data_IF_038005508974
#
_entry.id   IF_038005508974
#
_cell.length_a   1.000
_cell.length_b   1.000
_cell.length_c   1.000
_cell.angle_alpha   90.00
_cell.angle_beta   90.00
_cell.angle_gamma   90.00
#
_symmetry.space_group_name_H-M   'P 1'
#
loop_
_entity.id
_entity.type
_entity.pdbx_description
1 polymer ?
#
# COMPACT_ATOMS: atom_id res chain seq x y z
N UNK A 1 -22.17 -26.58 -0.35
CA UNK A 1 -21.18 -27.29 -0.76
C UNK A 1 -20.60 -25.73 -1.63
N UNK A 2 -21.38 -24.85 -1.66
CA UNK A 2 -20.78 -23.67 -2.24
C UNK A 2 -20.53 -22.97 -1.20
N UNK A 3 -20.37 -22.60 -0.29
CA UNK A 3 -19.36 -22.28 0.91
C UNK A 3 -17.98 -22.73 1.17
N UNK A 4 -17.63 -23.93 1.02
CA UNK A 4 -16.73 -24.74 1.25
C UNK A 4 -15.24 -24.31 -0.13
N UNK A 5 -16.40 -24.56 -1.62
CA UNK A 5 -15.52 -24.30 -2.71
C UNK A 5 -15.27 -23.09 -2.99
N UNK A 6 -15.83 -21.81 -2.45
CA UNK A 6 -15.81 -20.29 -1.91
C UNK A 6 -14.66 -20.11 -1.16
N UNK A 7 -14.65 -21.05 0.16
CA UNK A 7 -13.82 -20.80 1.03
C UNK A 7 -11.84 -20.76 0.30
N UNK A 8 -11.62 -22.00 -0.60
CA UNK A 8 -10.85 -22.68 -1.12
C UNK A 8 -10.48 -21.82 -2.16
N UNK A 9 -11.10 -21.26 -3.01
CA UNK A 9 -11.10 -20.09 -3.77
C UNK A 9 -10.74 -19.02 -3.08
N UNK A 10 -10.82 -18.22 -2.16
CA UNK A 10 -10.47 -17.44 -1.52
C UNK A 10 -8.57 -17.61 -0.84
N UNK A 11 -9.02 -18.54 0.13
CA UNK A 11 -7.30 -19.19 0.33
C UNK A 11 -6.21 -19.35 -0.71
N UNK A 12 -6.70 -20.03 -1.71
CA UNK A 12 -5.80 -19.97 -3.27
C UNK A 12 -5.35 -18.25 -3.50
N UNK A 13 -6.63 -17.70 -4.05
CA UNK A 13 -6.22 -16.76 -3.84
C UNK A 13 -5.16 -15.27 -2.89
N UNK A 14 -5.34 -15.93 -1.78
CA UNK A 14 -4.33 -14.93 -0.51
C UNK A 14 -2.75 -16.05 -0.55
N UNK A 15 -3.12 -16.94 -1.37
CA UNK A 15 -2.06 -17.93 -1.26
C UNK A 15 -0.93 -17.42 -2.92
N UNK A 16 -1.56 -17.44 -3.59
CA UNK A 16 -1.26 -16.82 -4.84
C UNK A 16 -0.48 -15.21 -4.44
N UNK A 17 -1.24 -14.22 -3.90
CA UNK A 17 -0.19 -13.31 -3.45
C UNK A 17 0.89 -13.27 -2.64
N UNK A 18 1.08 -14.23 -1.88
CA UNK A 18 1.86 -14.46 -1.12
C UNK A 18 3.41 -15.38 -1.77
N UNK A 19 2.63 -15.79 -2.96
CA UNK A 19 3.81 -16.38 -4.01
C UNK A 19 4.29 -16.07 -5.36
N UNK A 20 3.64 -14.65 -5.34
CA UNK A 20 3.46 -13.93 -6.55
C UNK A 20 5.33 -13.27 -6.79
N UNK A 21 5.91 -13.27 -5.58
CA UNK A 21 7.47 -12.79 -5.94
C UNK A 21 8.61 -13.67 -6.03
N UNK A 22 8.00 -14.81 -5.75
CA UNK A 22 8.72 -16.58 -6.10
C UNK A 22 8.65 -17.18 -7.16
N UNK A 23 7.52 -16.71 -7.93
CA UNK A 23 7.24 -17.92 -8.33
C UNK A 23 7.60 -17.08 -10.26
N UNK A 24 7.66 -17.93 -10.97
CA UNK A 24 8.38 -17.39 -12.84
C UNK A 24 6.44 -16.54 -12.79
N UNK A 25 6.98 -14.92 -13.49
CA UNK A 25 5.18 -14.57 -13.99
C UNK A 25 4.37 -14.98 -14.69
N UNK A 26 5.10 -15.55 -15.61
CA UNK A 26 4.52 -16.96 -16.65
C UNK A 26 2.89 -17.68 -15.28
N UNK A 27 3.80 -18.77 -14.94
CA UNK A 27 3.28 -19.09 -13.73
C UNK A 27 2.05 -18.39 -12.93
N UNK A 28 2.40 -17.31 -12.13
CA UNK A 28 1.70 -16.58 -11.46
C UNK A 28 0.18 -15.93 -12.34
N UNK A 29 0.32 -15.66 -13.78
CA UNK A 29 -0.68 -15.18 -14.53
C UNK A 29 -1.15 -16.20 -14.99
N UNK A 30 -0.92 -17.42 -15.39
CA UNK A 30 -1.65 -18.96 -15.27
C UNK A 30 -2.57 -19.34 -14.61
N UNK A 31 -1.77 -19.49 -12.56
CA UNK A 31 -2.74 -20.08 -11.78
C UNK A 31 -3.73 -19.09 -11.28
N UNK A 32 -3.99 -17.77 -11.70
CA UNK A 32 -5.14 -16.63 -11.45
C UNK A 32 -5.95 -17.00 -12.42
N UNK A 33 -5.69 -16.90 -13.77
CA UNK A 33 -6.16 -17.69 -14.74
C UNK A 33 -7.25 -18.62 -14.78
N UNK A 34 -6.39 -19.85 -14.07
CA UNK A 34 -7.14 -20.80 -13.79
C UNK A 34 -8.30 -21.35 -12.55
N UNK A 35 -7.86 -19.77 -11.60
CA UNK A 35 -8.59 -19.74 -10.40
C UNK A 35 -9.72 -18.82 -10.67
N UNK A 36 -9.73 -17.97 -11.66
CA UNK A 36 -10.88 -17.09 -12.29
C UNK A 36 -12.04 -18.32 -12.50
N UNK A 37 -11.12 -18.99 -13.74
CA UNK A 37 -11.62 -20.56 -13.95
C UNK A 37 -12.48 -21.65 -13.19
N UNK A 38 -11.91 -21.19 -12.39
CA UNK A 38 -12.58 -22.14 -10.48
C UNK A 38 -12.12 -23.32 -11.02
N UNK A 39 -10.89 -23.60 -12.08
CA UNK A 39 -9.78 -24.57 -12.23
C UNK A 39 -8.70 -24.81 -10.87
N UNK A 40 -9.34 -25.08 -9.56
CA UNK A 40 -8.78 -24.79 -8.41
C UNK A 40 -7.26 -25.88 -7.89
N UNK A 41 -7.34 -26.87 -8.73
CA UNK A 41 -6.46 -28.07 -9.12
C UNK A 41 -5.22 -27.49 -9.38
N UNK A 42 -5.79 -26.91 -10.66
CA UNK A 42 -4.30 -26.86 -11.97
C UNK A 42 -3.59 -25.22 -11.30
N UNK A 43 -4.81 -24.31 -10.48
CA UNK A 43 -3.83 -23.35 -9.93
C UNK A 43 -2.80 -24.17 -8.77
N UNK A 44 -3.34 -24.57 -7.83
CA UNK A 44 -2.43 -25.61 -6.88
C UNK A 44 -1.20 -25.84 -7.44
N UNK A 45 -1.49 -26.73 -8.63
CA UNK A 45 -0.62 -27.57 -9.42
C UNK A 45 0.36 -27.02 -9.73
N UNK A 46 0.00 -25.44 -10.57
CA UNK A 46 1.03 -24.51 -10.36
C UNK A 46 2.26 -23.39 -9.78
N UNK A 47 1.72 -23.78 -8.70
CA UNK A 47 2.08 -23.57 -7.17
C UNK A 47 3.20 -24.63 -6.82
N UNK A 48 2.72 -26.02 -6.80
CA UNK A 48 3.50 -26.80 -6.52
C UNK A 48 4.83 -27.20 -7.74
N UNK A 49 4.52 -26.65 -8.99
CA UNK A 49 5.48 -27.08 -9.58
C UNK A 49 6.28 -26.21 -9.66
N UNK A 50 6.54 -24.61 -9.66
CA UNK A 50 7.10 -23.31 -9.79
C UNK A 50 8.39 -23.65 -8.52
N UNK A 51 8.63 -24.26 -7.90
CA UNK A 51 9.56 -24.49 -6.79
C UNK A 51 10.60 -25.35 -6.53
N UNK A 52 11.17 -24.83 -7.73
CA UNK A 52 12.25 -25.96 -7.87
C UNK A 52 14.02 -25.37 -7.09
N UNK A 53 13.95 -23.76 -7.10
CA UNK A 53 14.73 -23.26 -5.76
C UNK A 53 14.72 -21.49 -5.85
N UNK A 54 14.90 -21.00 -4.42
CA UNK A 54 15.05 -21.14 -3.17
C UNK A 54 13.67 -21.09 -2.49
N UNK A 55 13.38 -21.64 -1.43
CA UNK A 55 11.81 -22.02 -0.88
C UNK A 55 11.51 -20.87 -0.67
N UNK A 56 10.35 -20.50 -1.27
CA UNK A 56 9.06 -20.11 -0.55
C UNK A 56 8.83 -20.19 0.56
N UNK A 57 8.28 -19.56 1.52
CA UNK A 57 8.25 -20.24 3.11
C UNK A 57 6.12 -20.66 2.60
N UNK A 58 6.05 -21.83 2.44
CA UNK A 58 4.70 -22.20 2.63
C UNK A 58 4.26 -22.28 4.00
N UNK A 59 3.10 -21.71 4.62
CA UNK A 59 2.66 -22.08 6.16
C UNK A 59 1.81 -23.63 5.67
N UNK A 60 1.60 -24.16 6.66
CA UNK A 60 1.28 -25.59 7.60
C UNK A 60 -0.05 -25.60 6.94
N UNK A 61 -1.21 -24.65 6.62
CA UNK A 61 -2.52 -24.73 6.48
C UNK A 61 -2.57 -24.23 5.04
N UNK A 62 -1.28 -24.07 4.38
CA UNK A 62 -1.47 -23.72 2.70
C UNK A 62 -1.07 -25.10 2.31
N UNK A 63 -0.38 -25.72 2.93
CA UNK A 63 0.21 -27.48 2.48
C UNK A 63 -1.29 -28.50 2.68
N UNK A 64 -1.75 -28.08 3.52
CA UNK A 64 -2.83 -28.78 3.78
C UNK A 64 -4.14 -28.34 2.58
N UNK A 65 -4.38 -27.16 2.05
CA UNK A 65 -5.23 -26.36 1.22
C UNK A 65 -4.22 -27.21 -0.51
N UNK A 66 -3.17 -27.17 -0.09
CA UNK A 66 -2.83 -27.58 -1.68
C UNK A 66 -2.73 -29.40 -1.16
N UNK A 67 -2.75 -30.11 -0.29
CA UNK A 67 -3.22 -31.37 -0.56
C UNK A 67 -4.26 -31.93 -0.67
N UNK A 68 -4.86 -30.74 -0.35
CA UNK A 68 -6.58 -31.48 -0.73
C UNK A 68 -7.00 -31.08 -1.65
N UNK A 69 -6.51 -30.16 -2.82
CA UNK A 69 -6.52 -29.95 -4.09
C UNK A 69 -5.86 -31.14 -4.96
N UNK A 70 -4.46 -31.14 -4.99
CA UNK A 70 -3.53 -32.06 -5.27
C UNK A 70 -3.22 -33.11 -4.74
N UNK A 71 -3.66 -33.95 -4.34
CA UNK A 71 -3.33 -35.31 -3.21
C UNK A 71 -2.14 -36.20 -4.08
N UNK A 72 -0.68 -35.77 -4.09
CA UNK A 72 0.04 -36.47 -4.14
C UNK A 72 1.63 -36.15 -3.41
N UNK A 73 2.86 -36.82 -3.81
CA UNK A 73 3.90 -37.17 -2.76
C UNK A 73 4.60 -35.09 -2.67
N UNK A 74 4.14 -34.33 -3.44
CA UNK A 74 4.57 -32.93 -3.62
C UNK A 74 4.76 -32.32 -2.24
N UNK A 75 3.96 -32.30 -1.80
CA UNK A 75 3.11 -31.87 -0.76
C UNK A 75 4.29 -32.29 1.10
N UNK A 76 4.56 -33.58 0.76
CA UNK A 76 5.22 -34.55 1.80
C UNK A 76 6.59 -34.15 1.62
N UNK A 77 6.87 -33.98 0.41
CA UNK A 77 8.41 -33.62 0.16
C UNK A 77 8.30 -31.93 0.38
N UNK A 78 7.31 -31.58 0.51
CA UNK A 78 7.23 -29.66 0.82
C UNK A 78 7.62 -30.04 2.34
N UNK A 79 6.97 -31.00 3.00
CA UNK A 79 7.14 -30.53 5.09
C UNK A 79 8.31 -31.02 5.60
N UNK A 80 9.08 -32.00 4.35
CA UNK A 80 9.99 -32.84 4.71
C UNK A 80 10.84 -31.95 4.41
N UNK A 81 10.92 -31.04 3.85
CA UNK A 81 11.99 -30.09 2.72
C UNK A 81 12.83 -29.61 4.21
N UNK A 82 14.14 -29.37 4.38
CA UNK A 82 14.93 -28.52 5.24
C UNK A 82 14.59 -27.00 4.61
N UNK A 83 14.51 -26.07 5.76
CA UNK A 83 13.98 -24.46 5.30
C UNK A 83 15.01 -23.88 4.36
N UNK A 84 14.97 -22.83 3.49
CA UNK A 84 16.01 -22.45 3.01
C UNK A 84 16.81 -21.59 4.35
N UNK A 85 18.25 -21.72 3.50
CA UNK A 85 19.08 -20.94 4.67
C UNK A 85 19.06 -19.39 4.19
N UNK A 86 19.49 -17.85 5.37
CA UNK A 86 19.35 -16.86 4.81
C UNK A 86 19.98 -16.25 4.16
N UNK A 87 21.53 -17.39 3.88
CA UNK A 87 21.62 -17.10 2.25
C UNK A 87 21.26 -17.36 0.94
N UNK A 88 19.94 -17.97 0.93
CA UNK A 88 19.27 -18.18 -0.16
C UNK A 88 17.85 -17.65 -0.32
N UNK A 89 17.50 -16.10 0.60
CA UNK A 89 16.59 -15.36 0.21
C UNK A 89 17.02 -14.63 -1.15
N UNK A 90 15.62 -15.02 -2.11
CA UNK A 90 16.26 -13.80 -3.38
C UNK A 90 15.85 -12.73 -3.37
N UNK A 91 17.00 -11.99 -4.42
CA UNK A 91 17.00 -10.54 -3.94
C UNK A 91 15.51 -10.03 -3.75
N UNK A 92 15.29 -9.10 -2.92
CA UNK A 92 14.09 -8.24 -3.48
C UNK A 92 13.82 -7.38 -4.36
N UNK A 93 13.12 -7.58 -5.00
CA UNK A 93 12.47 -6.98 -6.45
C UNK A 93 12.98 -5.38 -6.07
N UNK A 94 13.00 -4.39 -6.82
CA UNK A 94 12.94 -2.82 -6.93
C UNK A 94 11.55 -2.49 -7.81
N UNK A 95 11.30 -1.74 -6.84
CA UNK A 95 9.85 -0.78 -7.29
C UNK A 95 10.26 0.16 -7.83
N UNK A 96 9.44 1.04 -8.90
CA UNK A 96 9.61 2.61 -9.15
C UNK A 96 8.08 3.12 -8.95
N UNK A 97 7.70 4.44 -9.04
CA UNK A 97 6.20 4.41 -9.84
C UNK A 97 6.15 4.70 -11.00
N UNK A 98 7.26 5.01 -12.15
CA UNK A 98 7.66 5.18 -13.15
C UNK A 98 8.45 4.35 -13.88
N UNK A 99 8.87 4.72 -15.28
CA UNK A 99 9.82 3.69 -15.42
C UNK A 99 11.25 4.71 -15.07
N UNK A 100 12.15 3.48 -14.86
CA UNK A 100 13.42 4.67 -14.42
C UNK A 100 13.83 5.68 -15.21
N UNK A 101 13.93 6.74 -15.21
CA UNK A 101 15.06 7.35 -16.25
C UNK A 101 16.60 7.07 -15.94
N UNK A 102 17.58 7.41 -16.73
CA UNK A 102 18.89 7.30 -16.09
C UNK A 102 19.78 8.32 -15.60
N UNK A 103 18.78 9.48 -16.01
CA UNK A 103 19.51 10.86 -15.33
C UNK A 103 18.42 11.75 -14.46
N UNK A 104 17.30 11.16 -14.05
CA UNK A 104 16.37 11.61 -13.02
C UNK A 104 16.28 11.13 -11.51
N UNK A 105 16.07 12.21 -10.95
CA UNK A 105 15.76 11.45 -9.28
C UNK A 105 13.89 10.89 -9.55
N UNK A 106 14.01 9.35 -9.39
CA UNK A 106 12.37 9.16 -9.31
C UNK A 106 11.54 9.13 -7.96
N UNK A 107 10.61 9.65 -8.13
CA UNK A 107 10.00 9.60 -7.14
C UNK A 107 9.07 8.63 -6.47
N UNK A 108 8.89 8.94 -4.91
CA UNK A 108 8.93 7.40 -4.40
C UNK A 108 7.50 6.82 -4.79
N UNK A 109 6.27 8.12 -4.81
CA UNK A 109 4.94 7.52 -5.30
C UNK A 109 4.25 8.76 -6.37
N UNK A 110 3.84 8.40 -7.04
CA UNK A 110 2.72 9.69 -7.98
C UNK A 110 1.19 9.03 -7.65
N UNK A 111 0.41 10.05 -8.28
CA UNK A 111 -1.13 10.15 -8.20
C UNK A 111 -1.14 10.90 -9.52
N UNK A 112 -1.83 9.80 -10.60
CA UNK A 112 -1.77 10.00 -11.85
C UNK A 112 -2.90 9.88 -12.70
N UNK A 113 -3.93 9.96 -11.39
CA UNK A 113 -5.86 10.24 -11.50
C UNK A 113 -5.79 11.21 -12.60
N UNK A 114 -6.50 11.37 -13.87
CA UNK A 114 -6.75 11.99 -14.49
C UNK A 114 -5.85 12.51 -15.85
N UNK A 115 -4.78 12.35 -15.01
CA UNK A 115 -3.78 12.46 -16.04
C UNK A 115 -2.86 11.39 -17.18
N UNK A 116 -4.40 10.99 -17.91
CA UNK A 116 -4.28 10.24 -18.92
C UNK A 116 -3.01 9.87 -20.34
N UNK A 117 -2.87 11.44 -20.59
CA UNK A 117 -1.61 11.49 -21.89
C UNK A 117 -0.03 11.11 -20.75
N UNK A 118 -0.11 10.43 -19.67
CA UNK A 118 1.02 9.61 -18.80
C UNK A 118 0.60 8.21 -19.01
N UNK A 119 -0.27 7.71 -19.40
CA UNK A 119 -0.87 6.32 -19.05
C UNK A 119 -0.15 5.48 -20.76
N UNK A 120 0.21 4.60 -20.54
CA UNK A 120 0.76 4.03 -21.77
C UNK A 120 -0.59 3.04 -22.21
N UNK A 121 -1.00 2.57 -23.44
CA UNK A 121 -2.07 1.45 -23.56
C UNK A 121 -2.30 0.44 -22.60
N UNK A 122 -1.29 -0.35 -22.05
CA UNK A 122 -1.60 -1.22 -21.03
C UNK A 122 -1.99 -0.56 -19.66
N UNK A 123 -1.33 0.39 -19.30
CA UNK A 123 -2.16 1.53 -18.30
C UNK A 123 -3.73 1.69 -18.45
N UNK A 124 -3.55 2.30 -19.61
CA UNK A 124 -5.56 2.95 -20.07
C UNK A 124 -6.09 1.42 -20.19
N UNK A 125 -5.82 0.56 -20.48
CA UNK A 125 -6.67 -0.98 -20.65
C UNK A 125 -6.70 -1.46 -19.20
N UNK A 126 -6.05 -1.60 -17.95
CA UNK A 126 -6.08 -1.81 -17.15
C UNK A 126 -7.11 -0.91 -16.15
N UNK A 127 -7.03 0.58 -16.21
CA UNK A 127 -7.72 1.15 -15.83
C UNK A 127 -9.05 0.93 -16.29
N UNK A 128 -9.58 1.04 -17.50
CA UNK A 128 -10.53 0.53 -18.19
C UNK A 128 -11.58 -0.28 -17.69
N UNK A 129 -10.65 -2.06 -17.74
CA UNK A 129 -10.87 -2.72 -16.65
C UNK A 129 -10.95 -2.78 -15.43
N UNK A 130 -10.51 -2.06 -14.31
CA UNK A 130 -10.72 -1.82 -13.34
C UNK A 130 -11.99 -0.56 -12.94
N UNK A 131 -12.37 -0.16 -13.68
CA UNK A 131 -13.82 0.71 -13.81
C UNK A 131 -15.15 -0.59 -13.62
N UNK A 132 -14.57 -1.14 -14.71
CA UNK A 132 -15.71 -2.35 -14.59
C UNK A 132 -15.86 -3.28 -13.74
N UNK A 133 -14.98 -3.09 -12.67
CA UNK A 133 -15.17 -4.59 -11.59
C UNK A 133 -15.90 -3.53 -10.69
N UNK A 134 -16.44 -4.86 -10.72
CA UNK A 134 -17.79 -4.74 -9.41
C UNK A 134 -16.91 -4.83 -7.96
N UNK A 135 -17.25 -3.13 -7.38
CA UNK A 135 -17.06 -2.54 -6.09
C UNK A 135 -15.37 -2.20 -5.95
N UNK A 136 -14.97 -2.21 -7.48
CA UNK A 136 -13.88 -1.93 -7.83
C UNK A 136 -12.93 -0.51 -7.21
N UNK A 137 -12.27 -0.08 -6.14
CA UNK A 137 -12.28 0.87 -5.45
C UNK A 137 -10.77 2.09 -5.78
N UNK A 138 -9.79 1.10 -6.10
CA UNK A 138 -8.52 2.08 -7.37
C UNK A 138 -7.66 0.49 -7.62
N UNK A 139 -6.93 1.65 -8.58
CA UNK A 139 -5.67 0.59 -9.35
C UNK A 139 -4.36 1.40 -9.29
N UNK A 140 -3.40 0.75 -8.76
CA UNK A 140 -1.91 1.25 -8.84
C UNK A 140 -1.01 0.78 -9.96
N UNK A 141 0.39 1.42 -10.43
CA UNK A 141 0.86 0.55 -10.82
C UNK A 141 2.34 0.86 -10.56
N UNK A 142 3.36 -0.12 -10.32
CA UNK A 142 4.59 -0.30 -10.03
C UNK A 142 5.94 -0.64 -11.38
N UNK A 143 6.31 -0.33 -11.41
CA UNK A 143 7.55 -1.08 -12.30
C UNK A 143 8.19 -1.92 -11.21
N UNK A 144 8.35 -3.48 -11.65
CA UNK A 144 9.34 -3.94 -10.79
C UNK A 144 10.52 -4.25 -11.39
N UNK A 145 11.87 -4.11 -11.02
CA UNK A 145 13.25 -4.99 -11.78
C UNK A 145 13.84 -5.63 -10.96
N UNK A 146 13.46 -7.14 -11.20
CA UNK A 146 14.19 -7.89 -10.34
C UNK A 146 15.81 -8.14 -10.31
N UNK A 147 16.71 -7.25 -11.17
CA UNK A 147 17.92 -7.16 -10.64
C UNK A 147 18.36 -5.94 -11.11
N UNK A 148 19.49 -4.85 -10.60
CA UNK A 148 19.84 -3.75 -11.46
C UNK A 148 20.57 -4.08 -12.74
N UNK A 149 20.82 -4.88 -12.70
CA UNK A 149 21.58 -5.17 -14.33
C UNK A 149 20.76 -5.79 -15.22
N UNK A 150 19.30 -6.07 -14.65
CA UNK A 150 18.30 -6.38 -15.83
C UNK A 150 17.84 -4.59 -16.32
N UNK A 151 17.64 -4.91 -17.90
CA UNK A 151 16.86 -3.21 -18.07
C UNK A 151 15.46 -3.27 -18.51
N UNK A 152 14.77 -5.05 -18.12
CA UNK A 152 13.77 -5.12 -18.25
C UNK A 152 12.86 -4.64 -16.96
N UNK A 153 11.62 -4.33 -17.26
CA UNK A 153 10.85 -3.63 -15.74
C UNK A 153 9.36 -4.23 -16.68
N UNK A 154 8.85 -4.75 -15.44
CA UNK A 154 7.63 -5.25 -15.63
C UNK A 154 6.62 -4.66 -14.99
N UNK A 155 5.63 -4.31 -15.75
CA UNK A 155 4.57 -3.80 -15.06
C UNK A 155 3.86 -4.46 -13.88
N UNK A 156 3.47 -4.13 -12.83
CA UNK A 156 2.54 -5.04 -11.75
C UNK A 156 1.08 -4.25 -11.27
N UNK A 157 0.49 -3.97 -12.12
CA UNK A 157 -0.69 -3.76 -11.41
C UNK A 157 -1.85 -4.33 -9.77
N UNK A 158 -2.09 -3.21 -9.19
CA UNK A 158 -2.59 -3.47 -7.78
C UNK A 158 -3.99 -3.29 -8.34
N UNK A 159 -5.21 -4.33 -7.70
CA UNK A 159 -6.24 -3.60 -7.83
C UNK A 159 -6.50 -3.61 -6.41
N UNK A 160 -7.41 -2.67 -5.35
CA UNK A 160 -8.21 -2.66 -4.42
C UNK A 160 -9.97 -2.85 -4.75
N UNK A 161 -10.38 -3.64 -4.15
CA UNK A 161 -11.71 -4.04 -4.00
C UNK A 161 -12.20 -3.82 -2.75
N UNK A 162 -13.83 -3.20 -2.19
CA UNK A 162 -14.25 -2.82 -1.63
C UNK A 162 -15.03 -3.99 -1.08
N UNK A 163 -16.08 -4.58 -1.99
CA UNK A 163 -16.98 -5.73 -1.93
C UNK A 163 -16.78 -6.91 -1.15
N UNK A 164 -17.28 -8.39 -2.19
CA UNK A 164 -16.97 -9.52 -1.52
C UNK A 164 -15.94 -10.09 -2.24
N UNK A 165 -14.70 -10.50 -1.20
CA UNK A 165 -13.48 -10.60 -1.07
C UNK A 165 -13.46 -12.10 -2.20
N UNK A 166 -14.93 -12.80 -2.22
CA UNK A 166 -14.92 -14.26 -3.07
C UNK A 166 -14.88 -13.70 -4.79
N UNK A 167 -15.58 -12.47 -4.97
CA UNK A 167 -15.09 -12.03 -6.28
C UNK A 167 -13.45 -11.57 -6.90
N UNK A 168 -12.41 -11.51 -6.07
CA UNK A 168 -11.28 -11.30 -5.96
C UNK A 168 -10.47 -11.70 -7.02
N UNK A 169 -10.89 -13.21 -7.54
CA UNK A 169 -9.87 -13.61 -8.43
C UNK A 169 -10.81 -13.23 -9.52
N UNK A 170 -11.81 -13.21 -10.03
CA UNK A 170 -12.28 -12.57 -10.93
C UNK A 170 -11.73 -10.75 -11.66
N UNK A 171 -11.95 -10.24 -10.34
CA UNK A 171 -11.56 -8.86 -10.53
C UNK A 171 -10.10 -8.84 -10.76
N UNK A 172 -9.19 -9.85 -10.68
CA UNK A 172 -7.94 -9.94 -11.26
C UNK A 172 -7.95 -10.31 -12.46
N UNK A 173 -8.40 -11.56 -12.72
CA UNK A 173 -8.39 -11.95 -13.81
C UNK A 173 -8.95 -10.97 -14.97
N UNK A 174 -9.67 -10.29 -14.87
CA UNK A 174 -10.58 -8.93 -16.07
C UNK A 174 -9.48 -8.26 -16.05
N UNK A 175 -9.10 -7.60 -15.45
CA UNK A 175 -7.74 -6.29 -15.47
C UNK A 175 -6.39 -7.25 -15.66
N UNK A 176 -6.06 -8.66 -15.57
CA UNK A 176 -4.97 -9.34 -16.18
C UNK A 176 -5.73 -9.82 -17.79
N UNK A 177 -6.53 -9.71 -18.29
CA UNK A 177 -6.77 -10.41 -19.34
C UNK A 177 -7.30 -8.70 -20.59
N UNK A 178 -7.65 -7.81 -19.74
CA UNK A 178 -7.34 -6.65 -20.30
C UNK A 178 -6.28 -6.60 -20.69
N UNK A 179 -4.74 -6.05 -20.21
CA UNK A 179 -3.36 -6.14 -20.25
C UNK A 179 -2.76 -6.95 -20.85
N UNK A 180 -3.24 -7.98 -21.10
CA UNK A 180 -3.12 -9.62 -21.98
C UNK A 180 -3.33 -8.74 -23.54
N UNK A 181 -4.18 -8.42 -23.49
CA UNK A 181 -5.22 -8.17 -25.27
C UNK A 181 -4.38 -6.75 -25.33
N UNK A 182 -3.73 -5.57 -24.48
CA UNK A 182 -2.72 -4.92 -25.36
C UNK A 182 -1.09 -5.12 -25.31
N UNK A 183 -1.34 -6.71 -25.51
CA UNK A 183 0.21 -6.88 -25.95
C UNK A 183 1.22 -6.90 -24.88
N UNK A 184 0.79 -6.94 -23.59
CA UNK A 184 1.45 -7.67 -22.15
C UNK A 184 1.72 -9.11 -22.46
N UNK A 185 2.98 -9.64 -22.30
CA UNK A 185 2.87 -11.29 -22.00
C UNK A 185 2.93 -11.30 -20.11
N UNK A 186 2.20 -12.12 -20.09
CA UNK A 186 2.06 -12.56 -18.16
C UNK A 186 1.97 -12.03 -17.13
N UNK A 187 0.71 -10.73 -17.90
CA UNK A 187 0.63 -9.67 -17.02
C UNK A 187 0.74 -9.90 -15.60
N UNK A 188 1.12 -9.10 -15.06
CA UNK A 188 1.17 -9.06 -13.38
C UNK A 188 0.03 -8.19 -12.76
N UNK A 189 -0.99 -9.09 -12.19
CA UNK A 189 -1.97 -8.09 -11.51
C UNK A 189 -2.49 -8.39 -9.97
N UNK A 190 -2.38 -7.56 -9.29
CA UNK A 190 -2.37 -8.20 -7.75
C UNK A 190 -3.63 -7.48 -7.45
N UNK A 191 -4.45 -8.50 -7.53
CA UNK A 191 -6.13 -7.76 -6.43
C UNK A 191 -5.51 -8.37 -4.84
N UNK A 192 -6.47 -7.38 -4.37
CA UNK A 192 -6.63 -7.59 -2.60
C UNK A 192 -7.98 -6.69 -2.25
N UNK A 193 -8.48 -6.99 -0.97
CA UNK A 193 -9.80 -5.99 -0.26
C UNK A 193 -8.44 -5.46 0.72
N UNK A 194 -9.62 -4.31 0.77
CA UNK A 194 -8.98 -3.47 1.83
C UNK A 194 -8.85 -3.82 3.43
N UNK A 195 -9.50 -5.02 3.95
CA UNK A 195 -9.38 -5.77 5.02
C UNK A 195 -7.96 -6.83 4.80
N UNK A 196 -7.22 -6.94 3.51
CA UNK A 196 -6.34 -7.82 3.71
C UNK A 196 -4.85 -7.02 4.06
N UNK A 197 -4.27 -7.79 4.75
CA UNK A 197 -2.82 -7.36 5.24
C UNK A 197 -1.78 -8.07 4.04
N UNK A 198 -1.61 -7.06 3.59
CA UNK A 198 -0.84 -7.38 2.23
C UNK A 198 0.43 -8.45 2.26
N UNK A 199 0.89 -8.84 1.16
CA UNK A 199 2.24 -9.86 1.86
C UNK A 199 3.09 -8.89 0.99
N UNK A 200 4.77 -8.97 2.23
CA UNK A 200 5.26 -7.90 1.57
C UNK A 200 5.86 -7.45 0.31
N UNK A 201 5.92 -8.26 -0.71
CA UNK A 201 6.14 -7.69 -2.26
C UNK A 201 4.87 -7.07 -2.55
N UNK A 202 3.56 -7.13 -2.38
CA UNK A 202 2.66 -5.85 -2.86
C UNK A 202 2.63 -5.00 -1.65
N UNK A 203 3.27 -5.03 -0.41
CA UNK A 203 3.56 -3.38 0.43
C UNK A 203 4.67 -2.57 -0.30
N UNK A 204 5.43 -3.29 -0.56
CA UNK A 204 6.54 -2.80 -1.09
C UNK A 204 6.59 -2.18 -2.74
N UNK A 205 5.59 -2.71 -3.37
CA UNK A 205 4.82 -2.26 -4.69
C UNK A 205 3.89 -0.78 -4.88
N UNK A 206 3.27 -1.42 -3.21
CA UNK A 206 2.30 -0.34 -3.43
C UNK A 206 3.17 1.00 -3.04
N UNK A 207 3.49 1.20 -2.03
CA UNK A 207 4.66 2.01 -1.02
C UNK A 207 5.67 2.37 -2.22
N UNK A 208 5.90 2.22 -3.85
CA UNK A 208 6.54 2.89 -4.72
C UNK A 208 5.56 2.68 -6.22
N UNK A 209 4.93 3.17 -6.47
CA UNK A 209 3.61 3.23 -7.36
C UNK A 209 2.91 4.50 -7.44
N UNK A 210 2.42 4.34 -8.67
CA UNK A 210 1.79 5.45 -9.36
C UNK A 210 0.00 4.85 -9.13
N UNK A 211 -0.59 5.87 -9.02
CA UNK A 211 -2.02 5.35 -8.16
C UNK A 211 -2.72 6.14 -10.13
N UNK A 212 -3.36 5.06 -10.33
CA UNK A 212 -3.63 5.40 -12.42
C UNK A 212 -5.47 5.91 -11.73
N UNK A 213 -5.95 5.03 -11.16
CA UNK A 213 -7.34 5.24 -10.78
C UNK A 213 -7.89 4.70 -9.79
N UNK A 214 -8.76 5.95 -9.46
CA UNK A 214 -9.80 6.11 -7.91
C UNK A 214 -11.21 5.63 -8.08
N UNK A 215 -12.49 5.29 -7.94
CA UNK A 215 -13.48 5.36 -7.91
C UNK A 215 -13.73 6.53 -7.40
N UNK A 216 -13.42 6.85 -6.08
CA UNK A 216 -13.65 8.06 -5.66
C UNK A 216 -13.42 9.57 -6.07
N UNK A 217 -13.90 10.80 -6.62
CA UNK A 217 -12.87 11.88 -6.68
C UNK A 217 -11.86 12.04 -6.04
N UNK A 218 -10.76 12.83 -6.36
CA UNK A 218 -9.63 13.60 -5.80
C UNK A 218 -10.73 14.49 -4.67
N UNK A 219 -9.64 14.23 -3.28
CA UNK A 219 -9.95 15.70 -2.23
C UNK A 219 -8.92 16.35 -2.10
N UNK A 220 -8.65 17.47 -1.88
CA UNK A 220 -7.55 18.09 -1.86
C UNK A 220 -7.31 17.70 -0.50
N UNK A 221 -5.99 17.29 -0.22
CA UNK A 221 -5.05 17.55 0.85
C UNK A 221 -4.24 18.79 1.41
N UNK A 222 -4.56 18.82 2.64
CA UNK A 222 -4.00 20.07 3.29
C UNK A 222 -2.92 19.71 3.94
N UNK A 223 -2.20 20.04 4.39
CA UNK A 223 -0.58 20.22 5.44
C UNK A 223 -0.50 21.21 6.68
N UNK A 224 -0.85 20.97 7.59
CA UNK A 224 -1.07 21.54 8.71
C UNK A 224 0.17 22.35 9.15
N UNK A 225 -0.09 23.59 9.75
CA UNK A 225 1.12 23.64 9.88
C UNK A 225 1.76 23.75 11.47
N UNK A 226 2.84 23.85 11.68
CA UNK A 226 3.18 23.50 13.10
C UNK A 226 3.60 24.65 13.67
N UNK A 227 4.70 25.79 12.96
CA UNK A 227 4.90 26.86 13.56
C UNK A 227 3.94 27.91 12.86
N UNK A 228 4.31 29.29 13.49
CA UNK A 228 3.78 30.45 12.83
C UNK A 228 4.54 31.35 12.28
N UNK A 229 5.59 30.33 12.35
CA UNK A 229 7.18 31.33 11.23
C UNK A 229 8.49 30.39 11.51
N UNK A 230 9.68 30.67 10.70
CA UNK A 230 10.50 29.64 10.45
C UNK A 230 11.73 30.71 10.43
N UNK A 231 12.86 30.34 11.11
CA UNK A 231 13.85 30.98 10.90
C UNK A 231 14.87 30.20 10.68
N UNK A 232 15.96 29.99 9.60
CA UNK A 232 16.89 29.94 9.43
C UNK A 232 18.20 29.19 10.38
N UNK A 233 18.29 29.63 11.37
CA UNK A 233 18.76 29.75 12.78
C UNK A 233 18.20 28.89 13.78
N UNK A 234 17.36 29.93 14.01
CA UNK A 234 16.51 29.62 15.71
C UNK A 234 15.42 28.47 15.28
N UNK A 235 15.32 28.25 14.02
CA UNK A 235 14.15 27.10 13.97
C UNK A 235 12.65 27.66 13.93
N UNK A 236 11.46 26.46 14.05
CA UNK A 236 10.40 27.32 14.30
C UNK A 236 9.83 27.95 15.37
N UNK A 237 8.78 28.83 15.13
CA UNK A 237 8.42 30.34 16.00
C UNK A 237 7.07 30.16 16.72
N UNK A 238 6.79 30.23 17.41
CA UNK A 238 5.01 30.77 17.86
C UNK A 238 5.11 32.22 17.85
N UNK A 239 3.72 32.80 17.36
CA UNK A 239 3.27 33.61 18.37
C UNK A 239 3.44 34.15 19.78
N UNK A 240 3.04 34.82 20.31
CA UNK A 240 2.80 35.65 21.90
C UNK A 240 1.68 35.02 21.98
N UNK A 241 1.15 35.45 20.74
CA UNK A 241 -1.00 35.40 20.75
C UNK A 241 -1.35 34.32 20.53
N UNK A 242 -0.75 32.90 20.11
CA UNK A 242 -1.24 31.69 19.89
C UNK A 242 -2.02 31.44 20.51
N UNK A 243 -3.30 30.60 20.25
CA UNK A 243 -4.40 30.35 21.09
C UNK A 243 -3.85 29.21 21.67
N UNK A 244 -4.42 28.58 22.80
CA UNK A 244 -4.27 28.25 23.64
C UNK A 244 -5.41 26.94 23.72
N UNK A 245 -5.74 25.32 24.14
CA UNK A 245 -6.80 24.70 24.31
C UNK A 245 -6.57 24.27 25.94
N UNK A 246 -7.35 25.01 26.84
CA UNK A 246 -7.81 24.93 27.82
C UNK A 246 -9.02 24.74 28.23
N UNK A 247 -9.64 24.28 27.34
CA UNK A 247 -11.61 24.33 27.77
C UNK A 247 -11.34 22.50 27.93
N UNK A 248 -12.05 22.16 28.98
CA UNK A 248 -12.59 20.69 29.13
C UNK A 248 -11.92 19.67 28.90
N UNK A 249 -12.45 19.08 28.30
CA UNK A 249 -12.43 17.54 27.41
C UNK A 249 -11.19 17.71 26.16
N UNK A 250 -11.43 19.34 25.62
CA UNK A 250 -11.27 19.16 24.40
C UNK A 250 -9.74 19.43 24.09
N UNK A 251 -8.95 19.33 24.72
CA UNK A 251 -7.54 19.15 24.59
C UNK A 251 -6.88 17.42 24.19
N UNK A 252 -7.72 16.84 25.40
CA UNK A 252 -7.66 15.43 25.40
C UNK A 252 -8.41 14.88 23.87
N UNK A 253 -9.01 15.17 23.56
CA UNK A 253 -9.83 14.84 22.22
C UNK A 253 -9.24 15.39 21.30
N UNK A 254 -8.69 16.47 20.99
CA UNK A 254 -7.69 16.83 19.85
C UNK A 254 -6.72 15.88 19.83
N UNK A 255 -6.03 15.60 20.77
CA UNK A 255 -4.98 14.54 21.07
C UNK A 255 -5.23 13.47 20.78
N UNK A 256 -6.29 12.92 21.01
CA UNK A 256 -6.64 11.32 20.65
C UNK A 256 -7.11 11.34 19.29
N UNK A 257 -7.16 12.52 18.65
CA UNK A 257 -7.60 12.59 16.75
C UNK A 257 -6.08 12.34 16.39
N UNK A 258 -5.32 13.67 17.00
CA UNK A 258 -3.84 13.76 16.10
C UNK A 258 -2.96 12.55 16.43
N UNK A 259 -2.93 12.00 17.56
CA UNK A 259 -2.58 10.29 17.67
C UNK A 259 -3.46 9.61 16.85
N UNK A 260 -4.32 9.68 16.95
CA UNK A 260 -5.57 8.25 15.76
C UNK A 260 -4.70 8.14 14.21
N UNK A 261 -4.72 9.58 14.05
CA UNK A 261 -4.13 9.26 12.59
C UNK A 261 -3.33 8.28 12.09
N UNK A 262 -3.20 8.08 10.79
CA UNK A 262 -2.64 6.82 10.09
C UNK A 262 -1.52 7.59 9.96
N UNK A 263 -0.11 6.66 9.83
CA UNK A 263 1.19 7.10 9.82
C UNK A 263 1.69 7.35 8.54
N UNK A 264 1.92 8.30 8.17
CA UNK A 264 1.65 8.07 6.52
C UNK A 264 3.39 8.21 6.09
N UNK A 265 4.71 9.23 7.20
CA UNK A 265 6.08 8.95 7.12
C UNK A 265 6.30 8.53 8.77
N UNK A 266 6.92 7.44 9.27
CA UNK A 266 7.39 7.00 10.14
C UNK A 266 9.02 7.73 10.49
N UNK A 267 9.46 8.48 10.73
CA UNK A 267 11.04 8.99 11.25
C UNK A 267 11.56 8.93 12.95
N UNK A 268 12.70 8.77 12.88
CA UNK A 268 13.33 8.72 14.11
C UNK A 268 13.75 10.02 14.45
N UNK A 269 14.06 10.90 13.45
CA UNK A 269 14.33 12.47 13.01
C UNK A 269 14.01 13.49 14.27
N UNK A 270 14.09 14.12 14.88
CA UNK A 270 13.64 14.92 15.76
C UNK A 270 13.82 16.59 15.96
N UNK A 271 13.46 17.33 16.15
CA UNK A 271 13.82 19.04 16.11
C UNK A 271 13.74 19.72 17.67
N UNK A 272 14.55 20.30 17.41
CA UNK A 272 14.45 21.23 19.08
C UNK A 272 13.70 21.95 19.60
N UNK A 273 13.03 21.86 20.47
CA UNK A 273 11.89 22.63 21.27
C UNK A 273 12.36 23.82 21.82
N UNK A 274 11.82 25.18 20.58
CA UNK A 274 11.91 26.35 21.08
C UNK A 274 11.83 27.07 22.50
N UNK A 275 10.98 26.15 22.80
CA UNK A 275 10.91 26.64 24.86
C UNK A 275 11.25 26.10 25.68
N UNK A 276 12.43 25.02 25.13
CA UNK A 276 13.60 24.52 25.85
C UNK A 276 14.43 23.94 25.11
N UNK A 277 15.57 24.77 25.06
CA UNK A 277 16.71 25.01 24.21
C UNK A 277 17.79 23.80 24.85
N UNK A 278 17.41 23.25 25.91
CA UNK A 278 18.24 22.59 27.09
C UNK A 278 17.83 21.61 27.10
N UNK A 279 16.93 20.73 26.39
CA UNK A 279 16.37 19.78 26.03
C UNK A 279 17.00 18.46 25.03
N UNK A 280 17.73 19.61 24.35
CA UNK A 280 17.98 19.32 22.92
C UNK A 280 16.95 18.45 22.23
N UNK A 281 17.05 17.63 20.79
CA UNK A 281 16.11 17.91 19.84
C UNK A 281 14.85 16.40 20.26
N UNK A 282 13.97 16.77 20.67
CA UNK A 282 13.06 15.93 21.48
C UNK A 282 11.50 15.92 20.71
N UNK A 283 11.46 17.08 19.70
CA UNK A 283 9.99 17.11 18.88
C UNK A 283 10.26 16.42 17.53
N UNK A 284 9.13 15.15 17.59
CA UNK A 284 8.94 14.09 16.74
C UNK A 284 8.92 14.58 15.50
N UNK A 285 9.02 14.31 14.17
CA UNK A 285 9.14 14.79 13.14
C UNK A 285 8.33 13.79 12.00
N UNK A 286 7.40 12.51 12.73
CA UNK A 286 6.76 11.35 11.47
C UNK A 286 5.59 12.53 11.18
N UNK A 287 5.04 12.11 9.71
CA UNK A 287 4.04 12.54 9.33
C UNK A 287 3.06 11.55 10.01
N UNK A 288 1.94 12.14 10.15
CA UNK A 288 0.21 11.44 10.01
C UNK A 288 -0.67 11.73 9.22
N UNK A 289 -1.33 11.59 8.68
CA UNK A 289 -2.66 12.09 7.83
C UNK A 289 -4.21 11.13 8.37
N UNK A 290 -5.29 11.62 8.31
CA UNK A 290 -6.91 11.49 7.95
C UNK A 290 -7.81 11.04 6.52
N UNK A 291 -6.19 11.20 5.51
CA UNK A 291 -7.16 10.88 4.48
C UNK A 291 -7.16 12.68 3.72
N UNK A 292 -7.71 13.71 4.35
CA UNK A 292 -8.11 15.08 4.09
C UNK A 292 -6.64 16.12 4.46
N UNK A 293 -5.86 15.90 5.87
CA UNK A 293 -5.21 16.50 6.32
C UNK A 293 -3.78 15.78 6.48
N UNK A 294 -2.63 16.32 6.46
CA UNK A 294 -1.40 15.93 6.49
C UNK A 294 -0.88 16.80 7.94
N UNK A 295 -0.23 16.09 9.27
CA UNK A 295 0.69 16.64 10.44
C UNK A 295 1.19 16.33 10.99
N UNK A 296 2.55 16.64 11.75
CA UNK A 296 3.18 16.23 12.21
C UNK A 296 3.43 15.77 13.59
N UNK A 297 3.80 14.52 13.86
CA UNK A 297 3.90 14.48 15.70
C UNK A 297 3.73 15.56 16.70
N UNK A 298 4.92 16.31 15.88
CA UNK A 298 5.12 18.35 16.48
C UNK A 298 3.65 18.63 17.05
N UNK A 299 2.93 18.44 16.05
CA UNK A 299 1.43 19.27 16.58
C UNK A 299 1.01 18.45 18.22
N UNK A 300 1.03 17.49 17.90
CA UNK A 300 0.75 16.58 19.31
C UNK A 300 1.22 16.66 20.38
N UNK A 301 2.77 17.15 20.14
CA UNK A 301 3.81 17.63 20.99
C UNK A 301 3.93 18.53 21.79
N UNK A 302 3.29 19.93 20.80
CA UNK A 302 3.22 21.15 21.58
C UNK A 302 1.87 21.59 21.98
N UNK A 303 0.75 20.54 21.82
CA UNK A 303 -0.68 20.52 22.12
C UNK A 303 -0.56 19.86 23.75
N UNK A 304 0.04 19.16 23.80
CA UNK A 304 0.95 17.96 25.02
C UNK A 304 0.96 18.73 26.55
N UNK A 305 2.27 19.57 25.55
CA UNK A 305 3.40 19.76 26.52
C UNK A 305 3.03 21.28 26.49
N UNK A 306 2.39 22.23 25.69
CA UNK A 306 2.12 23.60 26.13
C UNK A 306 1.18 24.44 25.92
N UNK A 307 0.37 23.41 25.50
CA UNK A 307 -1.51 23.77 25.56
C UNK A 307 -1.87 24.51 24.17
N UNK A 308 -0.70 24.46 23.31
CA UNK A 308 -0.47 25.33 21.96
C UNK A 308 -1.81 25.12 21.27
N UNK A 309 -2.80 25.19 20.49
CA UNK A 309 -3.29 25.12 19.61
C UNK A 309 -2.82 24.58 18.11
N UNK A 310 -3.63 23.62 17.71
CA UNK A 310 -3.03 23.40 16.14
C UNK A 310 -3.52 24.30 15.30
N UNK A 311 -3.21 24.37 14.28
CA UNK A 311 -3.46 25.34 12.94
C UNK A 311 -4.94 25.74 13.23
N UNK A 312 -5.32 26.44 12.71
CA UNK A 312 -6.73 26.87 12.98
C UNK A 312 -7.61 26.47 12.03
N UNK A 313 -7.64 25.88 10.96
CA UNK A 313 -8.18 24.97 10.27
C UNK A 313 -7.89 23.54 10.18
N UNK A 314 -6.87 23.30 10.56
CA UNK A 314 -7.00 21.90 11.13
C UNK A 314 -7.58 21.43 12.17
N UNK A 315 -8.10 22.70 13.65
CA UNK A 315 -8.92 22.49 14.46
C UNK A 315 -10.02 22.66 14.09
N UNK A 316 -10.52 22.98 13.28
CA UNK A 316 -12.26 23.66 13.06
C UNK A 316 -11.97 21.92 12.03
N UNK A 317 -11.19 21.54 11.25
CA UNK A 317 -11.53 20.14 10.60
C UNK A 317 -11.63 19.28 11.93
N UNK A 318 -11.22 18.83 12.50
CA UNK A 318 -11.26 17.95 13.65
C UNK A 318 -12.71 18.39 14.55
N UNK A 319 -13.04 19.41 14.63
CA UNK A 319 -14.05 19.37 15.39
C UNK A 319 -15.50 19.26 14.25
N UNK A 320 -15.09 19.83 13.50
CA UNK A 320 -16.44 19.02 11.86
C UNK A 320 -16.33 17.54 11.87
N UNK A 321 -15.41 17.09 12.56
CA UNK A 321 -15.37 15.82 12.24
C UNK A 321 -15.89 14.99 13.68
N UNK A 322 -16.01 15.86 14.70
CA UNK A 322 -16.58 15.45 16.13
C UNK A 322 -15.79 14.53 17.12
N UNK A 323 -14.12 15.00 16.50
CA UNK A 323 -13.42 14.42 17.26
C UNK A 323 -12.73 12.84 16.63
N UNK A 324 -13.70 12.17 15.59
CA UNK A 324 -13.28 10.78 15.02
C UNK A 324 -12.29 11.03 13.63
N UNK A 325 -11.17 9.90 14.32
CA UNK A 325 -10.30 9.75 13.06
C UNK A 325 -10.83 9.03 12.22
N UNK A 326 -10.72 8.91 11.04
CA UNK A 326 -11.56 8.15 10.08
C UNK A 326 -10.76 6.68 10.16
N UNK A 327 -11.56 5.61 9.40
CA UNK A 327 -10.74 4.33 8.81
C UNK A 327 -9.71 4.75 7.82
N UNK A 328 -8.80 3.49 7.88
CA UNK A 328 -7.58 4.21 7.18
C UNK A 328 -8.00 3.62 5.59
N UNK A 329 -8.02 4.66 4.65
CA UNK A 329 -7.75 4.67 3.34
C UNK A 329 -7.08 5.03 2.33
N UNK A 330 -6.91 3.37 2.17
CA UNK A 330 -5.31 3.38 1.03
C UNK A 330 -5.02 4.31 0.12
N UNK A 331 -6.50 5.10 -0.74
CA UNK A 331 -6.14 5.67 -1.44
C UNK A 331 -6.18 6.97 -0.84
N UNK A 332 -6.35 7.55 0.24
CA UNK A 332 -6.16 9.03 0.24
C UNK A 332 -4.94 8.98 1.15
N UNK A 333 -4.66 7.80 1.82
CA UNK A 333 -2.89 7.68 2.25
C UNK A 333 -2.18 7.88 0.99
N UNK A 334 -2.19 7.41 -0.20
CA UNK A 334 -1.47 7.42 -1.27
C UNK A 334 -1.49 8.82 -1.78
N UNK A 335 -2.68 9.45 -2.28
CA UNK A 335 -2.77 10.87 -2.14
C UNK A 335 -1.69 11.63 -1.04
N UNK A 336 -1.98 11.35 -0.09
CA UNK A 336 -1.48 12.28 1.53
C UNK A 336 0.03 12.11 0.60
N UNK A 337 0.61 10.87 0.73
CA UNK A 337 2.43 11.07 0.61
C UNK A 337 2.42 11.32 -0.93
N UNK A 338 1.97 11.51 -1.72
CA UNK A 338 2.34 11.78 -2.96
C UNK A 338 2.23 13.47 -3.08
N UNK A 339 1.34 14.02 -2.02
CA UNK A 339 1.16 15.44 -1.85
C UNK A 339 1.86 15.89 -0.94
N UNK A 340 2.60 15.16 -0.05
CA UNK A 340 3.89 15.60 1.15
C UNK A 340 5.42 15.47 0.47
N UNK A 341 5.20 14.64 -0.71
CA UNK A 341 6.24 14.27 -1.53
C UNK A 341 6.90 15.09 -2.53
N UNK A 342 5.92 16.51 -3.42
CA UNK A 342 5.54 16.97 -4.14
C UNK A 342 6.03 18.37 -3.90
#
# INVERSE_FOLDING_TARGET
>A
MTGAADSRLLELHYLLLRVAGWMPDAAVAAARSHLAGRRLAEAADAVLTSTATPRMSLRETDLDLLSTLVPDDRVAAWRTAAAPGAATAPPEPEFAPERSDPTGVTPLVLDLTGAGERMDEPDSAAVDAARGVADGVALWRAWRRDSPDQDQQVPIYLLLVGGDPNGLPAACAQVQDAVARSGVAHPQVEAFHNRTVLPRYQQLARGRSALLWAAADAQPVSTARVFDAYHPTTGGQFSADRPTITDGDEMRRVLDYLDGGAVLLATEARESDPFDEGAGPVVPLSFRTDGRWIWTDAVAYFLRTYALSPDDELLAHIRARDYLVPESDPVAEHRALSSLLS
#
